data_IF_072418376862
#
_entry.id   IF_072418376862
#
_cell.length_a   1.000
_cell.length_b   1.000
_cell.length_c   1.000
_cell.angle_alpha   90.00
_cell.angle_beta   90.00
_cell.angle_gamma   90.00
#
_symmetry.space_group_name_H-M   'P 1'
#
loop_
_entity.id
_entity.type
_entity.pdbx_description
1 polymer ?
#
# COMPACT_ATOMS: atom_id res chain seq x y z
N UNK A 1 -47.92 -16.94 39.15
CA UNK A 1 -47.30 -15.61 39.51
C UNK A 1 -45.48 -15.69 38.38
N UNK A 2 -45.59 -15.59 37.51
CA UNK A 2 -44.22 -15.84 36.95
C UNK A 2 -43.46 -15.42 37.76
N UNK A 3 -42.26 -16.19 38.44
CA UNK A 3 -41.27 -15.25 39.36
C UNK A 3 -39.94 -15.41 37.94
N UNK A 4 -39.92 -13.78 38.16
CA UNK A 4 -38.55 -13.43 37.33
C UNK A 4 -37.79 -13.51 37.98
N UNK A 5 -36.92 -14.05 37.59
CA UNK A 5 -35.33 -14.33 37.97
C UNK A 5 -34.68 -13.10 37.66
N UNK A 6 -34.13 -12.21 39.02
CA UNK A 6 -33.56 -11.46 38.37
C UNK A 6 -32.04 -11.86 38.50
N UNK A 7 -31.41 -11.12 37.62
CA UNK A 7 -29.57 -11.04 36.91
C UNK A 7 -28.99 -11.11 38.11
N UNK A 8 -27.96 -11.33 39.06
CA UNK A 8 -27.42 -11.41 40.01
C UNK A 8 -26.06 -10.14 39.66
N UNK A 9 -25.99 -9.28 40.43
CA UNK A 9 -25.22 -8.29 40.56
C UNK A 9 -23.63 -8.89 40.27
N UNK A 10 -23.51 -10.05 40.70
CA UNK A 10 -22.14 -10.96 40.87
C UNK A 10 -22.16 -11.51 39.29
N UNK A 11 -23.28 -12.09 39.08
CA UNK A 11 -22.76 -12.50 37.59
C UNK A 11 -22.14 -11.58 36.48
N UNK A 12 -22.85 -10.43 36.43
CA UNK A 12 -22.36 -9.28 35.76
C UNK A 12 -20.94 -8.83 35.97
N UNK A 13 -20.68 -8.45 37.36
CA UNK A 13 -19.31 -8.85 37.67
C UNK A 13 -18.18 -9.30 37.37
N UNK A 14 -18.75 -10.61 37.07
CA UNK A 14 -17.92 -12.15 36.64
C UNK A 14 -17.80 -12.25 34.92
N UNK A 15 -18.43 -11.85 34.55
CA UNK A 15 -19.07 -11.25 33.05
C UNK A 15 -18.32 -10.67 32.37
N UNK A 16 -18.06 -8.93 32.71
CA UNK A 16 -17.32 -7.91 32.82
C UNK A 16 -15.95 -8.20 32.93
N UNK A 17 -15.50 -8.91 33.70
CA UNK A 17 -13.77 -9.32 34.52
C UNK A 17 -13.32 -10.49 33.47
N UNK A 18 -14.09 -11.65 32.71
CA UNK A 18 -14.24 -12.41 31.51
C UNK A 18 -13.77 -11.45 30.29
N UNK A 19 -15.19 -10.95 30.22
CA UNK A 19 -14.92 -9.90 29.03
C UNK A 19 -13.50 -8.75 29.01
N UNK A 20 -12.87 -8.34 30.12
CA UNK A 20 -11.85 -7.52 30.38
C UNK A 20 -10.67 -8.57 30.17
N UNK A 21 -10.70 -9.44 30.40
CA UNK A 21 -9.54 -10.72 30.45
C UNK A 21 -9.26 -10.74 28.84
N UNK A 22 -10.16 -11.07 28.03
CA UNK A 22 -10.54 -11.30 26.95
C UNK A 22 -10.18 -10.20 25.85
N UNK A 23 -10.39 -9.23 25.92
CA UNK A 23 -10.36 -7.84 25.36
C UNK A 23 -8.78 -7.28 25.86
N UNK A 24 -7.94 -7.97 26.55
CA UNK A 24 -6.28 -7.28 26.62
C UNK A 24 -5.75 -8.15 25.78
N UNK A 25 -6.24 -9.60 25.26
CA UNK A 25 -5.46 -10.29 24.58
C UNK A 25 -5.81 -10.25 22.95
N UNK A 26 -6.91 -9.36 22.48
CA UNK A 26 -7.70 -9.43 21.23
C UNK A 26 -6.85 -8.54 20.99
N UNK A 27 -6.95 -7.25 21.67
CA UNK A 27 -6.39 -6.01 20.95
C UNK A 27 -5.14 -6.54 20.45
N UNK A 28 -3.79 -6.15 20.48
CA UNK A 28 -2.86 -6.52 19.87
C UNK A 28 -2.74 -7.80 18.35
N UNK A 29 -3.52 -8.74 18.52
CA UNK A 29 -3.23 -9.38 17.49
C UNK A 29 -4.34 -8.90 16.69
N UNK A 30 -5.43 -8.42 16.45
CA UNK A 30 -6.27 -7.62 15.87
C UNK A 30 -5.52 -6.25 14.68
N UNK A 31 -4.64 -5.93 15.83
CA UNK A 31 -3.73 -4.72 14.88
C UNK A 31 -2.57 -5.25 14.01
N UNK A 32 -2.20 -6.29 14.26
CA UNK A 32 -1.00 -7.43 13.20
C UNK A 32 -2.35 -7.87 12.04
N UNK A 33 -3.03 -8.29 12.11
CA UNK A 33 -3.98 -8.91 10.81
C UNK A 33 -4.46 -7.42 10.13
N UNK A 34 -4.97 -6.71 10.50
CA UNK A 34 -4.89 -5.37 9.86
C UNK A 34 -3.82 -4.76 9.19
N UNK A 35 -2.97 -4.80 9.22
CA UNK A 35 -1.15 -4.08 8.70
C UNK A 35 -1.23 -5.34 7.56
N UNK A 36 -1.31 -6.75 8.31
CA UNK A 36 -1.06 -7.61 7.44
C UNK A 36 -1.57 -7.80 5.83
N UNK A 37 -3.02 -7.19 6.19
CA UNK A 37 -4.46 -7.24 5.15
C UNK A 37 -3.67 -5.47 4.53
N UNK A 38 -3.22 -4.79 4.83
CA UNK A 38 -2.91 -3.48 3.94
C UNK A 38 -1.42 -3.80 3.54
N UNK A 39 -0.77 -4.63 3.80
CA UNK A 39 0.49 -4.77 3.04
C UNK A 39 0.46 -6.14 1.78
N UNK A 40 -0.49 -6.79 1.79
CA UNK A 40 -1.17 -7.81 0.90
C UNK A 40 -1.61 -7.05 -0.23
N UNK A 41 -2.83 -5.97 0.18
CA UNK A 41 -3.49 -4.87 -0.88
C UNK A 41 -1.97 -4.49 -1.10
N UNK A 42 -1.36 -3.59 -0.80
CA UNK A 42 0.22 -3.03 -1.00
C UNK A 42 0.71 -3.66 -2.35
N UNK A 43 1.06 -4.97 -1.94
CA UNK A 43 1.16 -5.84 -2.47
C UNK A 43 0.97 -6.32 -4.14
N UNK A 44 -0.65 -6.51 -3.90
CA UNK A 44 -1.14 -6.62 -4.98
C UNK A 44 -1.40 -5.39 -5.76
N UNK A 45 -1.70 -4.11 -5.32
CA UNK A 45 -1.57 -2.84 -5.97
C UNK A 45 -0.31 -2.72 -7.04
N UNK A 46 0.99 -3.32 -6.52
CA UNK A 46 1.95 -3.36 -6.74
C UNK A 46 1.75 -4.12 -8.53
N UNK A 47 1.37 -5.22 -8.24
CA UNK A 47 1.41 -6.10 -9.69
C UNK A 47 -0.03 -5.45 -10.64
N UNK A 48 -1.14 -5.37 -10.21
CA UNK A 48 -1.60 -4.19 -10.96
C UNK A 48 -1.29 -2.96 -11.55
N UNK A 49 -0.49 -2.25 -11.08
CA UNK A 49 0.13 -1.29 -11.75
C UNK A 49 1.29 -1.84 -12.71
N UNK A 50 2.09 -2.77 -12.55
CA UNK A 50 3.11 -3.84 -13.33
C UNK A 50 2.37 -4.27 -14.32
N UNK A 51 1.20 -4.92 -14.40
CA UNK A 51 0.65 -5.33 -15.28
C UNK A 51 0.28 -4.19 -16.04
N UNK A 52 -0.23 -2.95 -15.71
CA UNK A 52 -0.92 -1.87 -16.66
C UNK A 52 0.25 -1.27 -17.36
N UNK A 53 1.36 -0.92 -16.66
CA UNK A 53 2.39 -0.28 -17.48
C UNK A 53 2.75 -1.38 -18.37
N UNK A 54 3.18 -2.20 -18.22
CA UNK A 54 3.63 -3.79 -19.31
C UNK A 54 2.67 -3.80 -20.99
N UNK A 55 1.33 -3.73 -20.18
CA UNK A 55 -0.05 -3.37 -21.26
C UNK A 55 0.42 -1.92 -21.61
N UNK A 56 0.37 -1.19 -20.95
CA UNK A 56 0.55 0.46 -22.19
C UNK A 56 1.41 0.68 -22.58
N UNK A 57 2.46 0.43 -22.54
CA UNK A 57 3.69 0.95 -23.31
C UNK A 57 3.99 -0.08 -24.54
N UNK A 58 3.25 -1.59 -24.38
CA UNK A 58 3.02 -2.25 -25.51
C UNK A 58 1.76 -1.63 -26.89
N UNK A 59 1.13 -1.23 -25.79
CA UNK A 59 -0.63 -0.49 -26.47
C UNK A 59 0.31 0.75 -27.65
N UNK A 60 1.25 1.52 -26.77
CA UNK A 60 1.50 2.71 -27.45
C UNK A 60 2.83 2.77 -27.76
N UNK A 61 3.36 1.59 -28.14
CA UNK A 61 4.85 1.97 -29.09
C UNK A 61 5.32 2.45 -30.46
N UNK A 62 4.04 2.19 -30.57
CA UNK A 62 3.66 3.18 -32.11
C UNK A 62 3.93 4.44 -31.78
N UNK A 63 3.47 5.07 -31.13
CA UNK A 63 3.40 6.47 -31.09
C UNK A 63 4.63 7.12 -30.86
N UNK A 64 5.21 8.18 -31.98
CA UNK A 64 6.13 8.54 -32.23
C UNK A 64 6.18 9.61 -31.58
N UNK A 65 5.50 10.23 -30.84
CA UNK A 65 5.84 11.32 -29.82
C UNK A 65 5.81 11.04 -28.30
N UNK A 66 7.39 10.92 -28.11
CA UNK A 66 7.42 11.09 -27.02
C UNK A 66 6.85 11.44 -25.99
N UNK A 67 6.46 12.65 -26.05
CA UNK A 67 5.47 13.24 -24.73
C UNK A 67 4.40 12.70 -24.61
N UNK A 68 3.21 12.44 -26.04
CA UNK A 68 2.15 12.05 -26.07
C UNK A 68 1.94 10.57 -25.31
N UNK A 69 3.08 9.61 -26.12
CA UNK A 69 3.46 8.08 -25.06
C UNK A 69 3.36 8.39 -23.74
N UNK A 70 4.54 9.60 -23.36
CA UNK A 70 4.72 9.16 -21.92
C UNK A 70 3.46 9.22 -20.97
N UNK A 71 2.00 10.44 -21.57
CA UNK A 71 0.90 10.77 -21.00
C UNK A 71 -0.08 9.80 -21.13
N UNK A 72 0.05 9.21 -22.09
CA UNK A 72 -1.25 7.54 -22.81
C UNK A 72 -0.67 6.51 -21.59
N UNK A 73 0.36 6.26 -21.48
CA UNK A 73 0.94 5.34 -20.32
C UNK A 73 0.78 5.53 -19.06
N UNK A 74 0.81 7.10 -18.39
CA UNK A 74 0.43 8.00 -17.32
C UNK A 74 -1.14 7.34 -16.98
N UNK A 75 -1.76 7.96 -17.65
CA UNK A 75 -2.96 7.38 -18.18
C UNK A 75 -3.65 5.94 -17.96
N UNK A 76 -3.11 5.45 -18.14
CA UNK A 76 -3.41 3.55 -18.15
C UNK A 76 -3.13 3.58 -17.46
N UNK A 77 -2.35 3.53 -16.87
CA UNK A 77 -1.65 2.83 -15.58
C UNK A 77 -2.54 3.55 -14.31
N UNK A 78 -2.20 4.72 -14.75
CA UNK A 78 -3.74 5.54 -13.02
C UNK A 78 -4.71 4.83 -13.07
N UNK A 79 -5.92 4.53 -14.68
CA UNK A 79 -7.40 4.08 -14.92
C UNK A 79 -6.77 2.76 -14.02
N UNK A 80 -5.98 1.59 -14.20
CA UNK A 80 -6.05 0.40 -14.28
C UNK A 80 -5.82 0.16 -12.51
N UNK A 81 -5.44 1.51 -11.75
CA UNK A 81 -5.14 1.45 -10.25
C UNK A 81 -6.78 1.64 -9.35
N UNK A 82 -7.69 1.96 -10.37
CA UNK A 82 -9.00 2.54 -9.51
C UNK A 82 -8.97 3.32 -8.88
N UNK A 83 -9.88 3.61 -7.49
CA UNK A 83 -9.79 4.72 -6.79
C UNK A 83 -8.46 5.53 -5.62
N UNK A 84 -7.20 4.54 -5.84
CA UNK A 84 -6.48 5.10 -5.60
C UNK A 84 -6.01 6.17 -6.39
N UNK A 85 -5.47 7.28 -5.66
CA UNK A 85 -4.41 8.73 -5.88
C UNK A 85 -3.89 8.25 -6.32
N UNK A 86 -3.36 7.88 -7.93
CA UNK A 86 -1.94 7.44 -8.26
C UNK A 86 -1.46 9.09 -9.14
N UNK A 87 -0.56 8.73 -8.74
CA UNK A 87 0.65 9.38 -9.05
C UNK A 87 1.85 9.08 -10.34
N UNK A 88 1.65 9.21 -11.69
CA UNK A 88 2.72 8.19 -12.53
C UNK A 88 3.82 9.33 -12.93
N UNK A 89 5.17 9.32 -12.24
CA UNK A 89 6.06 9.89 -13.29
C UNK A 89 7.14 9.18 -14.07
N UNK A 90 7.37 9.86 -15.02
CA UNK A 90 8.43 9.75 -16.13
C UNK A 90 9.30 10.99 -15.98
N UNK A 91 10.51 10.38 -15.89
CA UNK A 91 11.89 11.81 -15.69
C UNK A 91 10.96 12.62 -14.91
N UNK A 92 10.98 12.38 -13.79
CA UNK A 92 10.75 14.04 -12.61
C UNK A 92 11.83 13.23 -11.64
N UNK A 93 11.23 14.73 -11.07
CA UNK A 93 11.39 14.68 -9.17
C UNK A 93 9.89 14.48 -8.68
N UNK A 94 9.87 13.65 -7.34
CA UNK A 94 8.49 13.52 -6.56
C UNK A 94 8.55 14.92 -6.25
N UNK A 95 7.18 15.74 -6.67
CA UNK A 95 6.82 17.15 -6.26
C UNK A 95 6.82 17.11 -4.52
N UNK A 96 6.91 18.19 -4.29
CA UNK A 96 6.65 18.00 -2.76
C UNK A 96 5.32 18.28 -2.33
N UNK A 97 5.20 17.35 -2.04
CA UNK A 97 3.50 17.10 -1.51
C UNK A 97 2.86 17.58 -0.58
N UNK A 98 1.98 18.37 -0.64
CA UNK A 98 1.34 19.16 0.74
C UNK A 98 0.12 18.11 1.56
N UNK A 99 -0.28 17.21 0.45
CA UNK A 99 -0.97 16.03 0.52
C UNK A 99 -0.17 14.77 0.02
N UNK A 100 -0.29 13.65 1.34
CA UNK A 100 1.00 12.81 0.26
C UNK A 100 -0.29 11.60 -0.07
N UNK A 101 -0.31 11.68 -1.06
CA UNK A 101 -0.90 10.56 -2.35
C UNK A 101 -1.10 9.24 -1.66
N UNK A 102 -2.03 8.47 -1.92
CA UNK A 102 -1.81 7.26 -1.10
C UNK A 102 -0.80 5.93 -1.94
N UNK A 103 -0.85 6.04 -3.44
CA UNK A 103 -0.14 5.69 -4.13
C UNK A 103 0.58 6.76 -5.43
N UNK A 104 2.04 6.56 -5.48
CA UNK A 104 2.78 7.17 -6.48
C UNK A 104 4.00 6.16 -7.20
N UNK A 105 3.45 6.21 -8.03
CA UNK A 105 4.25 5.31 -9.35
C UNK A 105 5.62 6.05 -10.03
N UNK A 106 6.51 6.16 -10.02
CA UNK A 106 7.93 6.35 -10.36
C UNK A 106 8.42 5.47 -11.40
N UNK A 107 8.39 5.90 -12.86
CA UNK A 107 9.31 5.49 -13.76
C UNK A 107 10.39 5.69 -13.97
N UNK A 108 11.66 5.12 -13.99
CA UNK A 108 12.76 5.46 -14.74
C UNK A 108 12.90 6.24 -15.89
N UNK A 109 13.54 6.63 -16.30
CA UNK A 109 14.14 7.67 -17.41
C UNK A 109 14.10 6.73 -19.03
N UNK A 110 14.15 5.35 -18.83
CA UNK A 110 14.00 4.58 -19.79
C UNK A 110 12.91 3.88 -19.53
N UNK A 111 12.37 3.83 -20.97
CA UNK A 111 10.76 3.12 -20.85
C UNK A 111 10.62 1.45 -20.09
N UNK A 112 11.57 1.49 -19.28
CA UNK A 112 11.41 0.39 -18.89
C UNK A 112 11.44 0.21 -17.53
N UNK A 113 11.04 -1.07 -16.79
CA UNK A 113 9.99 -0.87 -15.39
C UNK A 113 11.99 -0.78 -14.21
N UNK A 114 13.23 -0.92 -14.58
CA UNK A 114 14.37 -1.49 -14.59
C UNK A 114 14.29 0.05 -13.58
N UNK A 115 14.90 0.30 -12.39
CA UNK A 115 14.83 1.30 -11.19
C UNK A 115 13.51 2.19 -10.97
N UNK A 116 12.52 1.64 -11.40
CA UNK A 116 11.02 2.44 -10.89
C UNK A 116 10.93 1.88 -9.60
N UNK A 117 10.04 2.82 -8.87
CA UNK A 117 9.62 2.48 -7.53
C UNK A 117 7.94 2.71 -7.59
N UNK A 118 7.32 1.83 -6.79
CA UNK A 118 5.99 2.29 -6.20
C UNK A 118 5.83 2.49 -5.10
N UNK A 119 5.55 3.70 -4.62
CA UNK A 119 5.81 4.49 -3.00
C UNK A 119 4.52 4.18 -2.64
N UNK A 120 3.74 3.79 -1.43
CA UNK A 120 2.72 4.43 -0.91
C UNK A 120 2.74 5.32 0.54
N UNK A 121 1.93 6.35 0.59
CA UNK A 121 2.35 7.07 1.61
C UNK A 121 1.23 6.72 2.69
N UNK A 122 1.43 6.78 3.71
CA UNK A 122 0.77 7.07 4.86
C UNK A 122 0.40 8.24 5.38
N UNK A 123 1.64 8.92 5.50
CA UNK A 123 2.32 10.31 5.52
C UNK A 123 3.41 10.80 5.14
N UNK A 124 4.31 11.74 5.55
CA UNK A 124 5.74 11.61 4.76
C UNK A 124 6.69 10.45 5.63
N UNK A 125 6.50 10.32 6.59
CA UNK A 125 7.08 10.09 7.85
C UNK A 125 7.02 8.44 7.28
N UNK A 126 5.85 7.70 7.40
CA UNK A 126 5.26 6.76 7.19
C UNK A 126 5.39 6.27 6.00
N UNK A 127 5.57 5.11 5.00
CA UNK A 127 5.58 4.89 4.00
C UNK A 127 6.23 3.66 3.88
N UNK A 128 6.15 3.02 2.54
CA UNK A 128 6.59 1.14 1.95
C UNK A 128 6.84 2.02 0.32
N UNK A 129 7.93 1.34 -0.03
CA UNK A 129 8.71 1.13 -1.15
C UNK A 129 8.59 0.57 -2.04
N UNK A 130 8.55 -0.31 -3.25
CA UNK A 130 8.92 -1.45 -3.90
C UNK A 130 9.31 -0.95 -4.83
N UNK A 131 10.90 -1.19 -5.34
CA UNK A 131 11.98 -0.98 -6.13
C UNK A 131 11.75 -2.27 -7.35
N UNK A 132 11.80 -2.01 -8.30
CA UNK A 132 12.13 -2.95 -9.37
C UNK A 132 14.07 -2.77 -9.53
N UNK A 133 14.57 -3.69 -9.49
CA UNK A 133 16.02 -3.48 -9.50
C UNK A 133 16.84 -3.96 -10.80
N UNK A 134 17.77 -2.78 -11.09
CA UNK A 134 17.65 -3.23 -12.25
C UNK A 134 18.69 -4.87 -12.66
N UNK A 135 18.52 -5.40 -14.18
CA UNK A 135 18.72 -6.51 -14.64
C UNK A 135 18.45 -8.18 -13.57
N UNK A 136 18.98 -8.85 -13.68
CA UNK A 136 18.88 -10.08 -12.98
C UNK A 136 18.88 -9.95 -11.06
N UNK A 137 18.64 -8.18 -10.36
CA UNK A 137 18.44 -8.44 -9.20
C UNK A 137 17.15 -8.80 -8.32
N UNK A 138 17.00 -9.15 -7.82
CA UNK A 138 15.89 -9.44 -6.77
C UNK A 138 15.00 -8.33 -6.50
N UNK A 139 13.51 -7.69 -7.24
CA UNK A 139 12.95 -6.66 -6.72
C UNK A 139 13.14 -6.62 -4.82
N UNK A 140 13.41 -5.25 -4.55
CA UNK A 140 13.17 -4.74 -3.12
C UNK A 140 11.92 -4.24 -2.76
N UNK A 141 11.73 -4.57 -1.56
CA UNK A 141 10.61 -3.96 -1.05
C UNK A 141 11.06 -3.57 0.32
N UNK A 142 10.71 -2.38 0.92
CA UNK A 142 11.04 -1.50 2.45
C UNK A 142 9.67 -0.81 3.02
N UNK A 143 9.65 -1.16 3.97
CA UNK A 143 9.24 0.51 5.08
C UNK A 143 9.80 1.37 5.55
N UNK A 144 9.44 2.37 6.14
CA UNK A 144 10.26 3.23 6.84
C UNK A 144 9.13 4.29 7.33
N UNK A 145 8.74 3.52 8.56
CA UNK A 145 8.06 4.32 10.14
C UNK A 145 8.98 4.96 11.14
N UNK A 146 8.53 6.16 10.64
CA UNK A 146 9.14 7.43 12.10
C UNK A 146 10.31 7.43 11.73
N UNK A 147 10.93 7.16 9.99
CA UNK A 147 12.54 7.52 9.50
C UNK A 147 13.03 6.33 9.93
N UNK A 148 12.38 5.21 10.26
CA UNK A 148 13.20 3.73 10.14
C UNK A 148 13.10 2.61 9.18
N UNK A 149 13.55 2.63 8.19
CA UNK A 149 13.75 1.63 7.43
C UNK A 149 13.67 0.18 8.43
N UNK A 150 12.58 -0.65 7.30
CA UNK A 150 12.22 -1.78 8.18
C UNK A 150 11.97 -2.98 7.07
N UNK A 151 12.63 -4.05 6.75
CA UNK A 151 12.46 -5.21 6.34
C UNK A 151 10.57 -5.32 6.10
N UNK A 152 9.40 -5.76 4.76
CA UNK A 152 8.24 -5.79 4.87
C UNK A 152 7.87 -6.80 5.81
N UNK A 153 9.05 -7.40 6.35
CA UNK A 153 8.63 -8.72 7.31
C UNK A 153 8.85 -8.24 8.73
N UNK A 154 9.71 -7.67 8.72
CA UNK A 154 9.79 -6.46 10.70
C UNK A 154 9.21 -5.46 10.43
N UNK A 155 8.49 -4.83 10.21
CA UNK A 155 7.53 -3.86 10.20
C UNK A 155 6.33 -4.32 11.11
N UNK A 156 6.72 -4.26 12.37
CA UNK A 156 5.89 -4.51 13.39
C UNK A 156 5.41 -3.51 14.16
#
# INVERSE_FOLDING_TARGET
MKTKKGFTLIELIVVIAILGILALFLVPSFMGYARDAKIQIMKANVRTGQGAYSFALTKYEEEKNEAQQKKLIEKEVCDNMGDIACYFIIDGKIPSMTEYPRVVFSVGSEQGLDGSTVTYYLDEKNYCVYLYVYGNGKDMWFCTINGKELDPEEAN
#
